data_IF_979547915914
#
_entry.id   IF_979547915914
#
_cell.length_a   1.000
_cell.length_b   1.000
_cell.length_c   1.000
_cell.angle_alpha   90.00
_cell.angle_beta   90.00
_cell.angle_gamma   90.00
#
_symmetry.space_group_name_H-M   'P 1'
#
loop_
_entity.id
_entity.type
_entity.pdbx_description
1 polymer ?
#
# COMPACT_ATOMS: atom_id res chain seq x y z
N UNK A 1 1.16 -9.44 15.16
CA UNK A 1 0.11 -9.89 13.86
C UNK A 1 -0.66 -8.77 13.53
N UNK A 2 -1.13 -7.79 14.78
CA UNK A 2 -1.36 -6.65 14.68
C UNK A 2 -0.81 -5.24 13.23
N UNK A 3 -0.02 -5.14 13.42
CA UNK A 3 0.48 -4.27 11.78
C UNK A 3 -0.37 -4.85 10.60
N UNK A 4 -0.11 -6.59 10.32
CA UNK A 4 -0.94 -6.95 9.68
C UNK A 4 -2.15 -7.04 9.39
N UNK A 5 -2.89 -6.86 10.71
CA UNK A 5 -4.20 -6.83 10.58
C UNK A 5 -4.90 -5.41 9.94
N UNK A 6 -4.27 -4.32 10.91
CA UNK A 6 -4.02 -2.86 10.55
C UNK A 6 -3.98 -2.65 9.21
N UNK A 7 -2.71 -2.98 8.71
CA UNK A 7 -2.40 -2.79 7.21
C UNK A 7 -3.61 -3.38 6.22
N UNK A 8 -3.99 -4.28 6.57
CA UNK A 8 -5.03 -5.39 5.47
C UNK A 8 -6.53 -4.56 5.57
N UNK A 9 -6.76 -3.98 6.95
CA UNK A 9 -8.09 -3.25 6.61
C UNK A 9 -7.80 -1.94 6.00
N UNK A 10 -6.57 -1.19 6.32
CA UNK A 10 -6.26 -0.43 5.59
C UNK A 10 -6.37 -0.76 4.36
N UNK A 11 -5.64 -1.71 3.93
CA UNK A 11 -5.50 -1.59 2.16
C UNK A 11 -7.02 -1.50 1.51
N UNK A 12 -8.02 -2.47 2.18
CA UNK A 12 -9.44 -2.80 1.55
C UNK A 12 -9.69 -1.44 1.71
N UNK A 13 -10.12 -0.78 2.62
CA UNK A 13 -10.04 1.13 2.59
C UNK A 13 -9.47 1.66 1.53
N UNK A 14 -8.27 1.90 1.71
CA UNK A 14 -7.68 2.31 0.32
C UNK A 14 -7.90 1.73 -1.46
N UNK A 15 -7.98 0.44 -1.10
CA UNK A 15 -8.75 0.54 -3.24
C UNK A 15 -9.90 0.46 -3.12
N UNK A 16 -10.98 0.86 -2.50
CA UNK A 16 -11.86 1.65 -2.62
C UNK A 16 -12.24 2.97 -3.07
N UNK A 17 -11.33 3.57 -2.56
CA UNK A 17 -11.29 5.23 -2.37
C UNK A 17 -9.93 6.03 -2.74
N UNK A 18 -9.01 4.83 -3.86
CA UNK A 18 -8.09 5.58 -4.34
C UNK A 18 -7.76 4.55 -5.73
N UNK A 19 -7.85 5.04 -6.59
CA UNK A 19 -8.10 4.20 -7.90
C UNK A 19 -7.17 3.56 -8.56
N UNK A 20 -5.85 4.76 -8.09
CA UNK A 20 -4.53 3.55 -8.34
C UNK A 20 -4.28 2.42 -7.14
N UNK A 21 -4.56 2.31 -6.55
CA UNK A 21 -4.55 1.37 -5.62
C UNK A 21 -5.10 -0.02 -6.26
N UNK A 22 -6.56 0.75 -6.21
CA UNK A 22 -7.36 -0.53 -7.32
C UNK A 22 -7.20 -0.91 -8.61
N UNK A 23 -6.51 -0.17 -8.93
CA UNK A 23 -6.18 -0.23 -10.75
C UNK A 23 -4.97 -1.46 -10.72
N UNK A 24 -4.22 -1.32 -9.81
CA UNK A 24 -2.99 -2.47 -9.53
C UNK A 24 -3.69 -3.95 -8.84
N UNK A 25 -4.67 -3.97 -7.68
CA UNK A 25 -4.94 -4.58 -6.90
C UNK A 25 -5.94 -5.23 -8.26
N UNK A 26 -6.19 -4.93 -9.49
CA UNK A 26 -6.91 -5.05 -10.43
C UNK A 26 -6.33 -6.19 -10.97
N UNK A 27 -4.91 -5.20 -11.99
CA UNK A 27 -3.81 -5.13 -12.64
C UNK A 27 -3.31 -6.83 -12.07
N UNK A 28 -3.07 -7.39 -10.79
CA UNK A 28 -2.68 -8.56 -10.46
C UNK A 28 -4.19 -9.40 -10.70
N UNK A 29 -5.46 -9.15 -10.20
CA UNK A 29 -6.26 -10.38 -10.81
C UNK A 29 -6.43 -10.95 -12.11
N UNK A 30 -6.18 -9.63 -12.49
CA UNK A 30 -6.36 -10.01 -14.50
C UNK A 30 -5.43 -10.81 -14.66
N UNK A 31 -3.93 -10.66 -14.14
CA UNK A 31 -2.88 -11.79 -14.00
C UNK A 31 -2.76 -13.03 -13.78
N UNK A 32 -4.24 -13.38 -13.08
CA UNK A 32 -5.00 -15.21 -12.45
C UNK A 32 -4.29 -14.88 -10.63
N UNK A 33 -3.53 -13.72 -10.31
CA UNK A 33 -2.91 -13.62 -8.60
C UNK A 33 -4.08 -13.99 -7.42
N UNK A 34 -4.10 -15.13 -6.55
CA UNK A 34 -5.07 -15.11 -5.89
C UNK A 34 -5.78 -13.62 -4.53
N UNK A 35 -6.81 -13.68 -4.50
CA UNK A 35 -7.30 -12.15 -3.92
C UNK A 35 -6.09 -11.97 -2.22
N UNK A 36 -6.21 -13.02 -1.84
CA UNK A 36 -4.92 -12.70 -0.35
C UNK A 36 -3.90 -12.17 -0.51
N UNK A 37 -3.21 -12.82 -2.05
CA UNK A 37 -2.14 -12.28 -2.66
C UNK A 37 -1.93 -10.69 -3.53
N UNK A 38 -2.97 -10.45 -3.83
CA UNK A 38 -3.06 -9.34 -4.58
C UNK A 38 -3.57 -8.08 -3.15
N UNK A 39 -4.03 -8.49 -2.05
CA UNK A 39 -4.33 -7.25 -1.16
C UNK A 39 -2.85 -7.23 -0.46
N UNK A 40 -1.91 -8.42 -0.19
CA UNK A 40 -0.31 -8.76 0.24
C UNK A 40 0.45 -7.84 -0.38
N UNK A 41 0.24 -7.75 -1.94
CA UNK A 41 1.18 -7.03 -2.43
C UNK A 41 0.73 -5.14 -2.57
N UNK A 42 -0.71 -5.24 -2.33
CA UNK A 42 -1.51 -3.84 -2.03
C UNK A 42 -0.68 -3.10 -0.68
N UNK A 43 -0.79 -3.92 0.22
CA UNK A 43 -0.43 -3.63 1.62
C UNK A 43 1.08 -3.13 1.71
N UNK A 44 2.03 -4.07 0.55
CA UNK A 44 3.43 -4.13 0.18
C UNK A 44 3.69 -2.51 -0.36
N UNK A 45 2.82 -2.20 -1.71
CA UNK A 45 2.92 -1.14 -2.54
C UNK A 45 2.74 0.28 -1.46
N UNK A 46 1.69 0.01 -0.52
CA UNK A 46 1.23 1.43 0.57
C UNK A 46 2.07 1.56 1.34
N UNK A 47 2.91 0.58 2.20
CA UNK A 47 4.24 0.99 3.39
C UNK A 47 5.50 1.74 2.06
N UNK A 48 5.45 1.25 0.55
CA UNK A 48 6.38 1.67 0.26
C UNK A 48 6.38 3.21 -0.37
N UNK A 49 4.77 3.49 -0.45
CA UNK A 49 4.73 4.80 -0.54
C UNK A 49 4.79 5.73 0.97
N UNK A 50 4.25 5.30 1.97
CA UNK A 50 4.16 5.53 3.32
C UNK A 50 6.01 6.04 3.55
N UNK A 51 6.93 5.21 3.11
CA UNK A 51 8.34 5.15 3.68
C UNK A 51 8.94 6.15 2.59
N UNK A 52 8.52 6.31 1.75
CA UNK A 52 8.83 7.24 0.83
C UNK A 52 8.59 8.79 1.07
N UNK A 53 7.19 9.28 1.44
CA UNK A 53 6.75 10.32 1.75
C UNK A 53 7.43 10.61 3.05
N UNK A 54 7.81 9.34 4.19
CA UNK A 54 8.53 9.97 5.81
C UNK A 54 9.82 10.49 5.81
N UNK A 55 10.70 9.47 4.43
CA UNK A 55 11.68 10.16 4.04
C UNK A 55 12.22 11.65 3.33
N UNK A 56 10.65 11.80 2.67
CA UNK A 56 11.19 13.43 1.69
C UNK A 56 10.53 14.35 3.54
N UNK A 57 9.81 14.00 3.58
CA UNK A 57 9.56 14.88 4.86
C UNK A 57 10.49 15.00 6.25
N UNK A 58 11.54 13.71 6.37
CA UNK A 58 12.81 13.89 7.49
C UNK A 58 13.91 14.63 6.85
N UNK A 59 13.87 14.36 5.45
CA UNK A 59 14.83 15.45 4.59
C UNK A 59 14.57 16.36 4.40
N UNK A 60 13.73 17.39 4.53
CA UNK A 60 13.48 18.67 4.29
C UNK A 60 13.74 19.27 5.83
N UNK A 61 14.58 18.89 6.95
CA UNK A 61 14.46 18.94 8.21
C UNK A 61 15.56 18.74 8.65
N UNK A 62 16.87 18.28 8.60
CA UNK A 62 18.74 18.98 8.83
C UNK A 62 19.23 20.00 8.34
N UNK A 63 19.41 21.51 8.91
CA UNK A 63 20.64 21.91 8.36
C UNK A 63 21.74 21.65 9.70
N UNK A 64 22.71 20.72 9.37
CA UNK A 64 23.66 20.85 10.21
C UNK A 64 24.38 22.49 9.94
#
# INVERSE_FOLDING_TARGET
AEIRQVLYMASMSAMRHEPRLRDFYQSLRARGKEGKVAIVAVMRKMLVILNARMRDAQGGSIPA
#
